data_IF_599053529164
#
_entry.id   IF_599053529164
#
_cell.length_a   1.000
_cell.length_b   1.000
_cell.length_c   1.000
_cell.angle_alpha   90.00
_cell.angle_beta   90.00
_cell.angle_gamma   90.00
#
_symmetry.space_group_name_H-M   'P 1'
#
loop_
_entity.id
_entity.type
_entity.pdbx_description
1 polymer ?
#
# COMPACT_ATOMS: atom_id res chain seq x y z
N UNK A 1 5.92 5.81 -16.74
CA UNK A 1 6.11 4.39 -15.87
C UNK A 1 7.00 4.93 -14.75
N UNK A 2 6.32 4.76 -13.64
CA UNK A 2 6.94 5.85 -12.79
C UNK A 2 7.16 4.76 -11.44
N UNK A 3 6.60 3.45 -11.88
CA UNK A 3 7.06 2.41 -10.86
C UNK A 3 8.42 1.61 -11.06
N UNK A 4 8.92 1.50 -10.63
CA UNK A 4 10.76 0.89 -11.20
C UNK A 4 10.64 -0.41 -9.93
N UNK A 5 10.37 -1.77 -10.73
CA UNK A 5 10.79 -2.98 -10.24
C UNK A 5 12.67 -3.22 -10.91
N UNK A 6 13.21 -3.74 -9.75
CA UNK A 6 14.86 -4.25 -10.05
C UNK A 6 14.68 -5.31 -9.50
N UNK A 7 14.79 -6.84 -10.18
CA UNK A 7 14.92 -8.09 -9.50
C UNK A 7 16.77 -8.53 -9.44
N UNK A 8 17.46 -8.24 -8.20
CA UNK A 8 19.13 -7.80 -7.83
C UNK A 8 19.27 -9.85 -7.37
N UNK A 9 19.97 -10.23 -7.50
CA UNK A 9 20.72 -11.27 -7.23
C UNK A 9 21.90 -10.28 -5.58
N UNK A 10 21.80 -10.56 -4.46
CA UNK A 10 22.64 -9.88 -4.00
C UNK A 10 23.37 -10.86 -2.27
N UNK A 11 24.13 -10.98 -2.31
CA UNK A 11 24.77 -12.18 -1.02
C UNK A 11 25.20 -10.62 0.14
N UNK A 12 25.63 -11.35 1.47
CA UNK A 12 25.95 -10.37 2.18
C UNK A 12 26.65 -9.32 1.21
N UNK A 13 27.61 -7.87 2.02
CA UNK A 13 27.92 -7.12 1.61
C UNK A 13 27.68 -6.94 0.05
N UNK A 14 27.18 -7.39 -0.46
CA UNK A 14 26.51 -6.76 -1.81
C UNK A 14 25.90 -5.57 -1.56
N UNK A 15 25.76 -4.44 -2.74
CA UNK A 15 24.73 -3.44 -2.54
C UNK A 15 24.13 -2.97 -4.58
N UNK A 16 22.36 -2.88 -4.32
CA UNK A 16 22.17 -2.53 -5.25
C UNK A 16 21.39 -0.87 -5.22
N UNK A 17 21.59 -0.25 -6.42
CA UNK A 17 21.21 0.58 -7.08
C UNK A 17 19.78 0.91 -7.45
N UNK A 18 18.61 1.58 -6.67
CA UNK A 18 17.45 1.68 -7.32
C UNK A 18 16.94 2.71 -6.88
N UNK A 19 16.28 3.80 -7.95
CA UNK A 19 15.65 5.28 -7.65
C UNK A 19 15.90 6.26 -6.69
N UNK A 20 17.60 6.42 -6.97
CA UNK A 20 18.27 6.85 -6.22
C UNK A 20 18.64 6.64 -5.01
N UNK A 21 18.25 5.18 -4.11
CA UNK A 21 18.50 4.28 -2.98
C UNK A 21 19.81 3.79 -3.11
N UNK A 22 20.50 3.60 -2.45
CA UNK A 22 21.28 2.03 -2.19
C UNK A 22 21.13 1.20 -1.10
N UNK A 23 20.52 0.15 -1.71
CA UNK A 23 20.32 -1.19 -0.72
C UNK A 23 21.26 -2.34 -1.03
N UNK A 24 21.42 -1.96 0.77
CA UNK A 24 23.07 -2.97 1.18
C UNK A 24 22.34 -4.31 2.20
N UNK A 25 22.92 -5.58 1.56
CA UNK A 25 22.63 -6.43 3.02
C UNK A 25 23.73 -7.03 3.53
N UNK A 26 23.54 -6.25 4.75
CA UNK A 26 24.51 -6.50 6.00
C UNK A 26 24.19 -7.76 6.62
N UNK A 27 23.02 -8.46 6.20
CA UNK A 27 23.57 -9.89 7.43
C UNK A 27 21.98 -10.49 6.45
N UNK A 28 22.83 -11.72 6.81
CA UNK A 28 22.08 -12.79 6.13
C UNK A 28 21.59 -13.55 7.83
N UNK A 29 20.41 -14.61 7.76
CA UNK A 29 20.34 -15.47 9.36
C UNK A 29 19.13 -16.12 9.00
N UNK A 30 19.59 -17.52 9.34
CA UNK A 30 18.88 -18.40 9.01
C UNK A 30 17.96 -19.21 10.74
N UNK A 31 16.79 -18.58 11.03
CA UNK A 31 16.37 -19.65 11.88
C UNK A 31 15.50 -20.76 11.98
N UNK A 32 15.91 -21.40 12.21
CA UNK A 32 14.76 -22.65 13.17
C UNK A 32 13.59 -22.41 14.06
N UNK A 33 12.58 -21.90 13.89
CA UNK A 33 11.01 -22.18 14.65
C UNK A 33 10.86 -22.97 14.65
N UNK A 34 9.32 -23.23 15.60
CA UNK A 34 8.54 -24.40 16.06
C UNK A 34 8.21 -25.42 15.20
N UNK A 35 7.74 -25.01 14.11
CA UNK A 35 6.75 -25.40 12.82
C UNK A 35 7.32 -25.06 11.61
N UNK A 36 8.22 -23.61 11.61
CA UNK A 36 8.85 -22.96 10.52
C UNK A 36 10.14 -22.82 10.47
N UNK A 37 10.88 -22.67 8.73
CA UNK A 37 12.31 -22.01 8.27
C UNK A 37 12.37 -20.85 8.39
N UNK A 38 13.01 -19.75 8.68
CA UNK A 38 12.82 -18.48 8.56
C UNK A 38 14.51 -18.22 8.12
N UNK A 39 14.11 -17.28 6.94
CA UNK A 39 15.51 -16.73 6.37
C UNK A 39 15.12 -15.22 6.48
N UNK A 40 16.21 -14.65 6.93
CA UNK A 40 15.94 -13.12 7.43
C UNK A 40 17.25 -12.52 7.12
N UNK A 41 17.10 -11.35 6.07
CA UNK A 41 18.01 -10.46 5.57
C UNK A 41 18.49 -9.47 5.93
N UNK A 42 18.78 -8.50 6.49
CA UNK A 42 19.11 -7.20 7.14
C UNK A 42 19.40 -6.52 5.98
N UNK A 43 18.80 -5.53 5.04
CA UNK A 43 19.01 -4.48 4.17
C UNK A 43 18.90 -3.19 5.19
N UNK A 44 20.49 -2.62 4.72
CA UNK A 44 20.68 -1.18 4.86
C UNK A 44 20.28 -0.83 3.81
N UNK A 45 19.50 0.34 3.96
CA UNK A 45 18.74 1.53 2.96
C UNK A 45 19.42 3.05 3.29
N UNK A 46 20.12 3.51 2.19
CA UNK A 46 20.81 4.73 2.16
C UNK A 46 20.72 5.95 0.69
N UNK A 47 19.59 6.76 0.98
CA UNK A 47 19.28 7.72 -0.01
C UNK A 47 20.97 8.20 -0.77
N UNK A 48 20.77 8.53 -1.42
CA UNK A 48 22.10 9.41 -2.08
C UNK A 48 21.76 11.11 -1.53
N UNK A 49 23.42 11.15 -1.46
CA UNK A 49 23.17 12.58 -0.85
C UNK A 49 22.36 13.21 0.70
N UNK A 50 22.47 12.00 1.39
CA UNK A 50 21.46 11.74 2.53
C UNK A 50 22.01 10.88 3.25
N UNK A 51 22.70 11.96 4.76
CA UNK A 51 22.93 10.73 6.01
C UNK A 51 22.06 9.74 7.00
N UNK A 52 21.05 10.25 6.10
CA UNK A 52 19.53 9.24 6.64
C UNK A 52 19.90 7.77 5.89
N UNK A 53 20.36 7.16 7.07
CA UNK A 53 20.27 5.46 6.61
C UNK A 53 18.65 5.00 7.37
N UNK A 54 18.47 3.58 6.98
CA UNK A 54 17.28 2.84 7.91
C UNK A 54 17.48 1.34 7.60
N UNK A 55 16.97 0.35 8.34
CA UNK A 55 16.91 -1.08 8.24
C UNK A 55 15.92 -1.34 7.66
N UNK A 56 15.52 -2.34 6.27
CA UNK A 56 14.69 -2.48 6.16
C UNK A 56 15.23 -4.97 6.42
N UNK A 57 14.00 -5.42 6.96
CA UNK A 57 14.12 -6.74 7.08
C UNK A 57 13.37 -7.75 6.48
N UNK A 58 13.29 -7.72 5.92
CA UNK A 58 12.92 -9.05 4.54
C UNK A 58 13.27 -10.66 5.24
N UNK A 59 11.98 -11.12 5.32
CA UNK A 59 11.81 -12.45 5.92
C UNK A 59 11.28 -13.69 4.87
N UNK A 60 12.10 -14.70 4.47
CA UNK A 60 11.05 -16.20 4.09
C UNK A 60 10.45 -16.98 5.06
N UNK A 61 9.75 -17.85 4.90
CA UNK A 61 9.40 -18.82 6.32
C UNK A 61 8.57 -20.09 4.98
N UNK A 62 9.46 -20.79 5.59
CA UNK A 62 9.14 -22.68 5.19
C UNK A 62 8.46 -23.08 6.44
N UNK A 63 6.76 -23.47 5.98
CA UNK A 63 6.10 -23.78 6.92
C UNK A 63 6.26 -26.06 6.94
N UNK A 64 7.12 -26.36 7.64
CA UNK A 64 7.34 -27.44 7.87
C UNK A 64 6.45 -28.41 7.75
N UNK A 65 4.95 -28.69 8.38
CA UNK A 65 3.94 -29.11 8.36
C UNK A 65 3.34 -29.01 6.84
N UNK A 66 3.52 -28.18 5.62
CA UNK A 66 3.02 -28.24 4.66
C UNK A 66 3.56 -27.80 3.19
N UNK A 67 5.20 -27.95 3.82
CA UNK A 67 5.75 -27.51 2.43
C UNK A 67 5.65 -26.15 1.74
N UNK A 68 4.85 -25.18 2.39
CA UNK A 68 4.39 -24.08 1.04
C UNK A 68 5.02 -22.87 2.08
N UNK A 69 5.96 -22.74 1.26
CA UNK A 69 7.10 -21.34 1.67
C UNK A 69 6.03 -20.19 1.25
N UNK A 70 6.19 -18.69 2.15
CA UNK A 70 5.60 -17.97 2.37
C UNK A 70 6.80 -16.78 2.56
N UNK A 71 6.77 -15.26 2.02
CA UNK A 71 7.59 -14.19 1.72
C UNK A 71 7.06 -13.02 2.40
N UNK A 72 7.53 -13.00 3.76
CA UNK A 72 7.20 -11.36 4.46
C UNK A 72 7.87 -10.69 3.19
N UNK A 73 7.16 -9.56 2.89
CA UNK A 73 8.00 -8.18 2.42
C UNK A 73 8.79 -7.11 3.69
N UNK A 74 9.64 -6.58 3.10
CA UNK A 74 10.08 -5.63 4.13
C UNK A 74 9.52 -3.81 3.25
N UNK A 75 8.36 -3.53 4.13
CA UNK A 75 7.81 -2.44 3.40
C UNK A 75 8.13 -1.50 4.78
N UNK A 76 8.83 -0.32 4.03
CA UNK A 76 9.05 1.14 4.53
C UNK A 76 8.03 1.95 3.75
N UNK A 77 6.73 2.59 4.76
CA UNK A 77 6.08 3.64 3.77
C UNK A 77 6.59 4.99 4.06
N UNK A 78 6.73 5.75 3.10
CA UNK A 78 7.26 7.23 3.17
C UNK A 78 5.67 8.11 3.10
N UNK A 79 6.13 9.31 2.96
CA UNK A 79 4.97 10.29 2.62
C UNK A 79 4.85 10.82 1.19
N UNK A 80 6.37 10.05 0.37
CA UNK A 80 6.25 10.47 -0.98
C UNK A 80 6.30 9.44 -2.31
N UNK A 81 6.78 8.22 -1.26
CA UNK A 81 7.10 7.33 -1.81
C UNK A 81 6.77 6.22 -0.73
N UNK A 82 6.94 4.49 -1.36
CA UNK A 82 7.03 3.23 -0.42
C UNK A 82 8.05 2.66 -1.16
N UNK A 83 8.58 1.98 -0.62
CA UNK A 83 9.54 1.11 -0.91
C UNK A 83 9.59 -0.44 -0.36
N UNK A 84 9.47 -1.42 -1.23
CA UNK A 84 9.02 -2.53 -1.08
C UNK A 84 9.96 -3.54 -1.27
N UNK A 85 10.79 -4.13 -0.37
CA UNK A 85 12.05 -5.37 -0.75
C UNK A 85 11.18 -6.78 -0.07
N UNK A 86 11.52 -7.80 -1.41
CA UNK A 86 11.12 -9.29 -1.17
C UNK A 86 12.19 -10.08 -1.27
N UNK A 87 12.00 -10.98 -0.65
CA UNK A 87 13.12 -12.19 -0.33
C UNK A 87 12.32 -13.21 -1.72
N UNK A 88 13.23 -13.55 -2.69
CA UNK A 88 12.55 -14.11 -3.34
C UNK A 88 12.97 -15.64 -3.29
N UNK A 89 13.91 -16.76 -4.33
CA UNK A 89 14.51 -17.90 -3.63
C UNK A 89 15.90 -17.39 -3.41
N UNK A 90 16.43 -18.72 -3.23
CA UNK A 90 17.64 -18.80 -2.56
C UNK A 90 18.48 -18.91 -4.16
N UNK A 91 19.54 -18.28 -3.80
CA UNK A 91 20.59 -18.99 -5.03
C UNK A 91 22.01 -19.46 -5.14
N UNK A 92 21.98 -19.98 -3.80
CA UNK A 92 22.99 -20.31 -3.66
C UNK A 92 24.05 -19.66 -3.41
N UNK A 93 25.40 -20.03 -2.67
CA UNK A 93 26.18 -19.60 -2.28
C UNK A 93 26.46 -18.26 -1.30
N UNK A 94 25.14 -18.48 -0.65
CA UNK A 94 24.72 -17.35 0.13
C UNK A 94 24.11 -16.35 -0.18
N UNK A 95 23.47 -16.26 -1.26
CA UNK A 95 22.92 -15.14 -2.42
C UNK A 95 21.58 -15.47 -2.74
N UNK A 96 20.88 -14.46 -2.91
CA UNK A 96 19.16 -14.40 -2.64
C UNK A 96 18.65 -13.72 -3.62
N UNK A 97 17.57 -13.72 -4.62
CA UNK A 97 16.83 -13.17 -5.29
C UNK A 97 16.38 -12.19 -4.65
N UNK A 98 16.12 -10.68 -4.77
CA UNK A 98 15.48 -10.00 -3.92
C UNK A 98 14.90 -9.05 -5.19
N UNK A 99 13.87 -8.53 -4.64
CA UNK A 99 12.95 -8.01 -5.66
C UNK A 99 12.54 -6.72 -4.97
N UNK A 100 13.52 -5.62 -5.77
CA UNK A 100 13.25 -3.89 -5.06
C UNK A 100 11.84 -3.37 -6.04
N UNK A 101 10.62 -3.03 -5.07
CA UNK A 101 10.04 -2.20 -5.75
C UNK A 101 9.89 -1.00 -5.27
N UNK A 102 10.06 -0.01 -6.20
CA UNK A 102 9.57 1.59 -5.79
C UNK A 102 8.24 2.13 -6.06
N UNK A 103 7.27 2.39 -5.54
CA UNK A 103 6.44 3.16 -5.45
C UNK A 103 5.34 4.11 -5.24
N UNK A 104 5.87 5.23 -6.00
CA UNK A 104 5.48 6.89 -5.62
C UNK A 104 3.89 7.04 -5.48
N UNK A 105 3.37 7.67 -4.18
CA UNK A 105 2.52 8.52 -4.62
C UNK A 105 0.94 7.56 -4.11
N UNK A 106 1.55 5.97 -3.44
CA UNK A 106 0.35 5.20 -2.85
C UNK A 106 -0.97 5.81 -1.95
N UNK A 107 -0.12 6.92 -1.19
CA UNK A 107 -0.60 7.49 -0.21
C UNK A 107 -1.69 8.42 -0.23
N UNK A 108 -1.65 9.25 -1.79
CA UNK A 108 -2.58 10.63 -2.00
C UNK A 108 -3.66 9.35 -2.68
N UNK A 109 -3.74 8.01 -3.52
CA UNK A 109 -5.54 7.53 -3.70
C UNK A 109 -6.47 7.66 -1.89
N UNK A 110 -5.34 7.22 -1.13
CA UNK A 110 -6.61 7.12 0.11
C UNK A 110 -6.41 8.95 0.67
N UNK A 111 -5.86 9.42 0.33
CA UNK A 111 -5.94 11.49 0.64
C UNK A 111 -7.18 11.74 -0.24
N UNK A 112 -7.14 10.97 -1.58
CA UNK A 112 -8.13 11.49 -2.55
C UNK A 112 -9.86 11.59 -1.83
N UNK A 113 -9.40 9.46 -1.44
CA UNK A 113 -10.61 9.20 -1.30
C UNK A 113 -11.20 10.13 0.42
N UNK A 114 -10.72 10.25 1.18
CA UNK A 114 -10.73 11.13 2.69
C UNK A 114 -11.27 12.48 1.85
N UNK A 115 -10.86 13.16 0.79
CA UNK A 115 -11.26 14.21 0.09
C UNK A 115 -12.83 14.03 -0.22
N UNK A 116 -12.91 12.79 -1.23
CA UNK A 116 -14.31 12.96 -1.54
C UNK A 116 -15.23 12.59 -0.39
N UNK A 117 -14.49 11.82 0.57
CA UNK A 117 -15.48 11.65 2.39
C UNK A 117 -16.01 13.28 2.72
N UNK A 118 -14.93 13.33 2.56
CA UNK A 118 -14.92 15.09 3.59
C UNK A 118 -16.37 16.33 2.71
N UNK A 119 -15.86 16.06 1.21
CA UNK A 119 -16.90 16.65 0.18
C UNK A 119 -18.30 16.16 0.56
N UNK A 120 -18.59 14.96 0.36
CA UNK A 120 -19.87 14.47 0.64
C UNK A 120 -20.27 15.06 1.93
N UNK A 121 -19.68 14.56 3.60
CA UNK A 121 -20.49 15.26 4.81
C UNK A 121 -20.11 16.41 4.73
N UNK A 122 -19.22 17.28 4.14
CA UNK A 122 -19.37 19.08 3.95
C UNK A 122 -20.87 19.39 3.10
N UNK A 123 -21.37 18.63 1.58
CA UNK A 123 -22.50 18.44 1.13
C UNK A 123 -23.55 18.43 1.77
N UNK A 124 -23.51 17.11 2.69
CA UNK A 124 -25.04 16.43 3.52
C UNK A 124 -24.98 17.17 4.75
N UNK A 125 -24.04 17.99 5.47
CA UNK A 125 -24.25 18.66 6.30
C UNK A 125 -24.36 20.66 5.93
N UNK A 126 -24.31 20.94 5.12
CA UNK A 126 -24.84 21.99 4.19
C UNK A 126 -25.97 22.10 4.02
N UNK A 127 -26.49 23.22 5.14
CA UNK A 127 -28.24 23.22 4.79
C UNK A 127 -28.57 24.16 3.74
N UNK A 128 -28.10 24.17 3.04
CA UNK A 128 -28.43 24.99 1.56
C UNK A 128 -28.73 23.56 0.64
N UNK A 129 -27.67 22.71 0.69
CA UNK A 129 -28.32 21.77 -0.40
C UNK A 129 -29.46 21.05 0.19
N UNK A 130 -30.42 20.53 1.15
CA UNK A 130 -30.86 20.32 1.90
C UNK A 130 -32.41 21.22 1.07
N UNK A 131 -32.05 22.35 1.05
CA UNK A 131 -33.29 23.76 0.15
C UNK A 131 -33.23 23.32 -1.12
N UNK A 132 -32.43 22.65 -1.46
CA UNK A 132 -32.41 22.04 -3.52
C UNK A 132 -32.63 20.01 -3.21
N UNK A 133 -32.59 19.60 -2.51
CA UNK A 133 -33.51 18.45 -2.25
C UNK A 133 -34.71 18.59 -1.90
N UNK A 134 -35.11 19.58 -1.44
CA UNK A 134 -36.67 20.05 -0.81
C UNK A 134 -37.21 20.73 -1.56
N UNK A 135 -36.61 21.42 -2.49
CA UNK A 135 -37.32 22.10 -3.64
C UNK A 135 -37.97 21.16 -4.17
N UNK A 136 -39.07 20.63 -3.57
CA UNK A 136 -39.85 20.00 -4.23
C UNK A 136 -40.64 20.31 -5.62
N UNK A 137 -39.84 19.56 -6.64
CA UNK A 137 -40.62 19.56 -8.01
C UNK A 137 -42.29 20.01 -7.68
N UNK A 138 -42.23 21.31 -8.41
CA UNK A 138 -43.49 22.03 -8.53
C UNK A 138 -44.41 21.56 -8.98
N UNK A 139 -43.91 20.41 -9.89
CA UNK A 139 -45.09 19.80 -11.29
C UNK A 139 -45.61 18.68 -10.11
N UNK A 140 -44.98 18.04 -9.11
CA UNK A 140 -45.40 17.07 -8.15
C UNK A 140 -46.69 17.40 -7.57
N UNK A 141 -46.29 18.89 -6.68
CA UNK A 141 -47.08 19.73 -6.02
C UNK A 141 -48.83 19.62 -6.28
N UNK A 142 -48.38 20.43 -8.23
CA UNK A 142 -49.25 20.76 -8.80
C UNK A 142 -50.51 19.36 -9.14
N UNK A 143 -49.79 18.39 -9.24
CA UNK A 143 -50.24 17.05 -9.63
C UNK A 143 -50.91 16.49 -8.43
N UNK A 144 -50.75 16.66 -7.47
CA UNK A 144 -51.27 16.52 -5.85
C UNK A 144 -52.71 16.68 -5.64
N UNK A 145 -52.37 18.46 -5.77
CA UNK A 145 -53.57 19.42 -5.83
C UNK A 145 -54.62 19.42 -6.63
N UNK A 146 -54.00 18.81 -7.96
CA UNK A 146 -55.36 18.96 -9.19
C UNK A 146 -56.06 17.38 -8.91
N UNK A 147 -56.30 16.58 -7.72
CA UNK A 147 -56.72 15.46 -7.85
C UNK A 147 -58.22 16.22 -7.25
N UNK A 148 -59.65 15.77 -7.64
CA UNK A 148 -61.00 16.62 -7.01
C UNK A 148 -60.85 15.16 -6.41
N UNK A 149 -61.51 15.87 -4.88
CA UNK A 149 -62.42 14.59 -4.41
C UNK A 149 -63.37 14.07 -4.68
N UNK A 150 -63.20 13.32 -5.36
CA UNK A 150 -64.50 12.28 -5.95
C UNK A 150 -64.63 11.18 -5.03
N UNK A 151 -65.91 11.33 -4.09
CA UNK A 151 -66.15 9.74 -3.93
C UNK A 151 -65.84 10.16 -2.25
N UNK A 152 -67.12 10.06 -1.57
CA UNK A 152 -67.84 8.97 -0.87
C UNK A 152 -68.80 9.83 0.22
N UNK A 153 -70.18 9.73 -0.31
CA UNK A 153 -71.29 9.86 0.70
C UNK A 153 -71.42 10.99 1.76
#
# INVERSE_FOLDING_TARGET
NYEIERNVRMGVGDSASVAGYTFTMTELSSRRGANFLADSAIIEVQREGSQRSFTMTPEKRLYLARGMPMTQVALRPGLFRDLYVAMGEDLGDNTWAMRIQYKPFVRWLWLGGLLMAAGGVLAVTDKRYRRLATAQDPERRAALDAKPQEATT
#
